data_IF_749783780733
#
_entry.id   IF_749783780733
#
_cell.length_a   1.000
_cell.length_b   1.000
_cell.length_c   1.000
_cell.angle_alpha   90.00
_cell.angle_beta   90.00
_cell.angle_gamma   90.00
#
_symmetry.space_group_name_H-M   'P 1'
#
loop_
_entity.id
_entity.type
_entity.pdbx_description
1 polymer ?
#
# COMPACT_ATOMS: atom_id res chain seq x y z
N UNK A 1 35.11 -15.40 4.72
CA UNK A 1 35.76 -13.90 5.34
C UNK A 1 34.83 -12.62 5.31
N UNK A 2 33.69 -12.78 6.38
CA UNK A 2 32.84 -12.12 5.73
C UNK A 2 32.08 -11.23 6.98
N UNK A 3 32.90 -9.93 6.83
CA UNK A 3 32.41 -8.41 7.98
C UNK A 3 31.25 -8.06 8.13
N UNK A 4 30.61 -8.85 9.21
CA UNK A 4 28.99 -8.26 9.97
C UNK A 4 29.95 -6.83 10.34
N UNK A 5 29.82 -5.60 10.00
CA UNK A 5 29.85 -4.28 10.17
C UNK A 5 28.81 -4.09 10.96
N UNK A 6 28.72 -3.36 12.22
CA UNK A 6 27.96 -3.14 13.32
C UNK A 6 28.28 -1.79 13.49
N UNK A 7 27.00 -1.33 12.55
CA UNK A 7 26.66 -0.30 12.86
C UNK A 7 25.25 0.38 13.11
N UNK A 8 24.65 1.04 13.74
CA UNK A 8 23.95 1.84 14.77
C UNK A 8 22.38 2.31 15.08
N UNK A 9 22.67 2.80 16.03
CA UNK A 9 21.28 2.71 16.74
C UNK A 9 20.76 4.44 16.37
N UNK A 10 19.29 4.94 15.26
CA UNK A 10 18.89 6.31 15.92
C UNK A 10 16.99 6.16 15.18
N UNK A 11 16.15 5.44 16.37
CA UNK A 11 15.15 6.93 15.82
C UNK A 11 14.85 7.68 15.38
N UNK A 12 13.56 7.40 14.37
CA UNK A 12 12.16 8.33 14.50
C UNK A 12 10.72 7.69 13.35
N UNK A 13 9.85 7.17 14.33
CA UNK A 13 8.65 7.15 13.68
C UNK A 13 8.30 8.46 13.32
N UNK A 14 6.68 7.91 12.12
CA UNK A 14 6.22 9.22 11.67
C UNK A 14 4.89 8.77 11.24
N UNK A 15 3.57 8.61 11.93
CA UNK A 15 2.34 8.35 11.42
C UNK A 15 1.63 10.04 10.76
N UNK A 16 1.00 9.32 9.60
CA UNK A 16 0.50 10.34 8.59
C UNK A 16 -1.05 10.44 9.03
N UNK A 17 -1.45 11.41 9.40
CA UNK A 17 -2.97 11.35 9.53
C UNK A 17 -3.30 12.82 8.35
N UNK A 18 -4.55 12.14 7.65
CA UNK A 18 -5.11 12.48 6.94
C UNK A 18 -5.71 13.67 6.88
N UNK A 19 -5.38 14.63 6.85
CA UNK A 19 -6.87 15.84 6.44
C UNK A 19 -6.83 16.39 5.29
N UNK A 20 -8.12 15.91 4.63
CA UNK A 20 -8.84 16.52 3.25
C UNK A 20 -9.72 17.66 3.62
N UNK A 21 -9.18 18.86 3.52
CA UNK A 21 -10.38 20.35 3.52
C UNK A 21 -9.48 21.08 2.37
N UNK A 22 -10.46 21.44 1.29
CA UNK A 22 -11.83 21.76 1.04
C UNK A 22 -11.65 23.03 0.36
N UNK A 23 -11.72 23.03 -1.05
CA UNK A 23 -11.60 24.42 -1.66
C UNK A 23 -12.60 25.42 -1.77
N UNK A 24 -12.27 26.96 -1.85
CA UNK A 24 -13.23 27.83 -2.01
C UNK A 24 -12.42 29.13 -2.84
N UNK A 25 -13.07 29.61 -4.05
CA UNK A 25 -12.45 30.55 -5.12
C UNK A 25 -13.63 31.80 -4.21
N UNK A 26 -12.68 32.87 -4.14
CA UNK A 26 -13.57 34.19 -4.17
C UNK A 26 -12.44 35.21 -4.48
N UNK A 27 -12.61 35.57 -5.96
CA UNK A 27 -11.94 37.17 -6.22
C UNK A 27 -12.00 38.65 -5.57
N UNK A 28 -11.18 39.13 -5.75
CA UNK A 28 -10.99 40.76 -5.80
C UNK A 28 -10.54 41.30 -4.54
N UNK A 29 -9.30 41.85 -5.04
CA UNK A 29 -8.83 42.98 -5.45
C UNK A 29 -8.16 43.80 -3.90
N UNK A 30 -6.69 44.16 -3.77
CA UNK A 30 -6.00 44.73 -2.96
C UNK A 30 -4.51 44.65 -2.99
N UNK A 31 -3.59 46.00 -3.48
CA UNK A 31 -2.53 46.63 -2.61
C UNK A 31 -1.38 45.74 -3.28
N UNK A 32 -0.58 47.13 -3.43
CA UNK A 32 0.51 46.54 -4.09
C UNK A 32 1.78 46.56 -2.64
N UNK A 33 2.38 45.34 -2.93
CA UNK A 33 3.86 45.44 -1.66
C UNK A 33 5.16 44.42 -2.54
N UNK A 34 6.09 45.55 -2.52
CA UNK A 34 7.58 44.79 -3.60
C UNK A 34 8.21 44.79 -1.84
N UNK A 35 8.71 42.95 -1.95
CA UNK A 35 9.51 42.71 -1.21
C UNK A 35 10.28 41.29 -2.24
N UNK A 36 11.70 41.80 -2.32
CA UNK A 36 12.56 40.79 -2.59
C UNK A 36 13.02 39.68 -1.74
N UNK A 37 12.83 38.35 -2.46
CA UNK A 37 13.94 37.62 -1.77
C UNK A 37 13.50 36.27 -1.28
N UNK A 38 13.94 35.39 -1.88
CA UNK A 38 14.37 33.78 -1.13
C UNK A 38 13.19 32.72 -1.56
N UNK A 39 13.96 32.07 -2.86
CA UNK A 39 13.59 31.06 -3.45
C UNK A 39 13.46 29.47 -1.93
N UNK A 40 12.63 29.59 -1.11
CA UNK A 40 12.16 28.82 -0.27
C UNK A 40 11.92 27.45 -0.70
N UNK A 41 13.10 26.42 -0.78
CA UNK A 41 13.11 25.13 -1.20
C UNK A 41 12.18 24.88 -1.32
N UNK A 42 11.03 24.31 -2.57
CA UNK A 42 10.28 23.09 -3.31
C UNK A 42 10.61 21.88 -2.20
N UNK A 43 9.31 21.30 -1.11
CA UNK A 43 9.65 20.07 -0.93
C UNK A 43 10.15 19.23 -1.70
N UNK A 44 11.19 18.32 -1.55
CA UNK A 44 11.56 16.98 -2.45
C UNK A 44 10.30 16.76 -2.84
N UNK A 45 10.18 16.23 -3.90
CA UNK A 45 8.93 15.87 -4.55
C UNK A 45 8.40 14.77 -3.93
N UNK A 46 7.60 13.96 -3.14
CA UNK A 46 6.77 13.07 -3.00
C UNK A 46 6.92 11.68 -3.93
N UNK A 47 7.19 12.07 -5.36
CA UNK A 47 7.60 10.81 -6.39
C UNK A 47 8.73 10.65 -6.25
N UNK A 48 9.88 11.53 -5.89
CA UNK A 48 11.37 11.11 -5.87
C UNK A 48 11.39 9.89 -4.87
N UNK A 49 10.85 9.66 -3.83
CA UNK A 49 10.72 9.03 -2.58
C UNK A 49 9.83 7.92 -3.35
N UNK A 50 8.91 7.51 -3.60
CA UNK A 50 8.17 6.72 -4.72
C UNK A 50 9.09 5.90 -5.80
N UNK A 51 9.87 6.58 -6.29
CA UNK A 51 10.47 6.28 -7.62
C UNK A 51 12.10 5.59 -6.65
N UNK A 52 12.29 6.15 -5.60
CA UNK A 52 13.53 5.46 -5.03
C UNK A 52 13.29 4.18 -3.88
N UNK A 53 12.04 3.85 -3.72
CA UNK A 53 11.26 3.30 -2.70
C UNK A 53 11.13 1.62 -4.13
N UNK A 54 10.50 2.17 -5.39
CA UNK A 54 10.65 1.01 -6.10
C UNK A 54 11.93 0.56 -7.11
N UNK A 55 12.49 1.21 -6.59
CA UNK A 55 13.90 0.94 -7.83
C UNK A 55 14.82 -0.87 -6.65
N UNK A 56 14.05 -1.39 -5.92
CA UNK A 56 14.31 -2.08 -4.75
C UNK A 56 13.62 -3.64 -5.84
N UNK A 57 12.40 -2.83 -6.58
CA UNK A 57 11.63 -4.65 -6.69
C UNK A 57 11.82 -5.08 -7.83
N UNK A 58 11.83 -6.15 -7.62
CA UNK A 58 11.92 -7.67 -8.30
C UNK A 58 11.03 -7.90 -9.01
N UNK A 59 10.46 -7.98 -10.14
CA UNK A 59 9.31 -8.79 -11.06
C UNK A 59 9.81 -9.39 -11.88
N UNK A 60 8.68 -10.62 -11.44
CA UNK A 60 8.72 -11.94 -12.43
C UNK A 60 7.27 -12.42 -13.01
N UNK A 61 7.58 -13.44 -13.64
CA UNK A 61 5.97 -13.83 -14.33
C UNK A 61 5.81 -14.99 -14.48
N UNK A 62 4.75 -15.65 -13.49
CA UNK A 62 4.34 -17.32 -13.76
C UNK A 62 4.03 -17.38 -15.13
N UNK A 63 4.29 -19.18 -14.80
CA UNK A 63 3.40 -19.64 -16.81
C UNK A 63 2.51 -19.51 -16.34
N UNK A 64 1.29 -19.09 -15.80
CA UNK A 64 0.14 -19.21 -15.87
C UNK A 64 -0.47 -17.43 -15.39
N UNK A 65 0.88 -16.40 -16.09
CA UNK A 65 0.85 -15.17 -16.27
C UNK A 65 0.60 -14.58 -15.23
N UNK A 66 0.64 -15.22 -13.78
CA UNK A 66 0.59 -13.88 -12.68
C UNK A 66 2.31 -13.15 -12.64
N UNK A 67 1.53 -12.32 -12.35
CA UNK A 67 2.69 -11.33 -12.40
C UNK A 67 3.42 -11.22 -10.67
N UNK A 68 4.63 -11.62 -10.27
CA UNK A 68 5.11 -11.69 -8.88
C UNK A 68 6.16 -10.16 -8.76
N UNK A 69 5.67 -9.88 -7.85
CA UNK A 69 6.43 -8.26 -7.69
C UNK A 69 7.22 -8.51 -6.21
N UNK A 70 8.50 -8.47 -5.80
CA UNK A 70 9.03 -8.80 -4.53
C UNK A 70 9.65 -7.27 -4.30
N UNK A 71 9.22 -6.56 -3.24
CA UNK A 71 10.17 -5.48 -3.23
C UNK A 71 10.74 -5.60 -1.72
N UNK A 72 12.05 -5.74 -1.75
CA UNK A 72 12.81 -6.22 -0.39
C UNK A 72 13.14 -5.07 0.72
N UNK A 73 12.51 -4.96 1.40
CA UNK A 73 13.00 -4.05 2.36
C UNK A 73 14.02 -4.79 3.65
N UNK A 74 15.20 -4.58 4.06
CA UNK A 74 15.68 -5.18 4.45
C UNK A 74 15.43 -4.64 6.19
N UNK A 75 15.06 -3.22 6.17
CA UNK A 75 14.95 -2.69 7.70
C UNK A 75 13.40 -3.31 7.94
N UNK A 76 12.50 -4.29 6.97
CA UNK A 76 11.13 -4.67 7.84
C UNK A 76 11.70 -6.24 8.46
N UNK A 77 10.83 -6.04 9.77
CA UNK A 77 10.94 -7.42 10.36
C UNK A 77 9.68 -8.31 10.23
N UNK A 78 9.01 -7.63 9.16
CA UNK A 78 7.35 -8.38 8.16
C UNK A 78 7.26 -8.27 7.05
N UNK A 79 6.95 -9.14 6.21
CA UNK A 79 6.05 -9.11 5.23
C UNK A 79 4.91 -8.85 5.04
N UNK A 80 4.75 -7.94 4.04
CA UNK A 80 3.43 -7.85 3.17
C UNK A 80 3.30 -8.77 2.24
N UNK A 81 2.55 -9.55 2.58
CA UNK A 81 1.99 -10.08 0.87
C UNK A 81 0.27 -9.98 0.55
N UNK A 82 0.48 -9.57 -0.71
CA UNK A 82 -0.46 -8.61 -1.54
C UNK A 82 -1.03 -9.68 -2.46
N UNK A 83 -2.22 -9.91 -2.69
CA UNK A 83 -2.63 -11.01 -3.98
C UNK A 83 -3.88 -9.43 -4.79
N UNK A 84 -3.18 -8.89 -5.55
CA UNK A 84 -4.33 -8.35 -6.44
C UNK A 84 -4.98 -8.96 -8.09
N UNK A 85 -6.45 -9.15 -7.59
CA UNK A 85 -6.97 -9.74 -9.03
C UNK A 85 -7.58 -8.34 -9.36
N UNK A 86 -6.90 -8.47 -10.59
CA UNK A 86 -7.95 -7.21 -11.72
C UNK A 86 -9.20 -7.81 -11.53
N UNK A 87 -10.58 -7.09 -10.79
CA UNK A 87 -11.81 -7.98 -10.80
C UNK A 87 -12.40 -6.30 -9.99
N UNK A 88 -13.25 -6.45 -9.92
CA UNK A 88 -14.40 -5.43 -8.79
C UNK A 88 -15.45 -5.30 -8.79
N UNK A 89 -16.32 -4.12 -8.28
CA UNK A 89 -17.45 -4.18 -8.23
C UNK A 89 -17.95 -3.44 -10.12
N UNK A 90 -16.63 -2.98 -10.89
CA UNK A 90 -16.89 -2.61 -12.15
C UNK A 90 -17.11 -3.75 -13.05
N UNK A 91 -16.61 -5.03 -12.70
CA UNK A 91 -16.77 -6.38 -13.69
C UNK A 91 -17.66 -7.13 -12.88
N UNK A 92 -18.86 -6.79 -12.05
CA UNK A 92 -20.01 -7.56 -11.82
C UNK A 92 -20.89 -7.35 -13.13
N UNK A 93 -21.69 -8.75 -13.43
CA UNK A 93 -22.46 -8.43 -14.79
C UNK A 93 -23.45 -7.69 -14.28
N UNK A 94 -24.04 -7.09 -15.01
CA UNK A 94 -26.08 -6.66 -15.11
C UNK A 94 -26.48 -7.35 -14.08
N UNK A 95 -27.47 -7.61 -13.28
CA UNK A 95 -28.44 -7.92 -12.54
C UNK A 95 -27.62 -8.66 -11.73
N UNK A 96 -26.21 -9.22 -11.39
CA UNK A 96 -25.02 -9.43 -10.51
C UNK A 96 -24.25 -8.69 -9.47
N UNK A 97 -24.60 -7.28 -10.14
CA UNK A 97 -23.92 -6.36 -8.57
C UNK A 97 -23.86 -7.18 -7.26
N UNK A 98 -22.70 -6.89 -6.60
CA UNK A 98 -22.45 -6.99 -5.36
C UNK A 98 -21.61 -8.31 -5.57
N UNK A 99 -21.44 -9.25 -6.66
CA UNK A 99 -21.11 -10.24 -6.64
C UNK A 99 -19.21 -10.51 -6.44
N UNK A 100 -18.44 -9.19 -6.43
CA UNK A 100 -17.04 -9.43 -6.07
C UNK A 100 -17.57 -8.85 -4.76
N UNK A 101 -18.41 -8.19 -4.12
CA UNK A 101 -17.96 -7.70 -2.91
C UNK A 101 -18.64 -9.40 -1.98
N UNK A 102 -19.89 -9.89 -2.56
CA UNK A 102 -19.76 -11.06 -1.81
C UNK A 102 -18.74 -12.52 -2.14
N UNK A 103 -17.95 -12.21 -2.68
CA UNK A 103 -16.98 -13.29 -3.07
C UNK A 103 -15.82 -12.85 -2.23
N UNK A 104 -15.21 -11.52 -1.75
CA UNK A 104 -14.19 -11.08 -0.58
C UNK A 104 -14.68 -11.90 0.70
N UNK A 105 -16.06 -11.30 0.82
CA UNK A 105 -16.70 -11.85 2.09
C UNK A 105 -16.31 -13.56 2.17
N UNK A 106 -16.58 -14.09 1.34
CA UNK A 106 -16.49 -15.99 0.77
C UNK A 106 -15.27 -16.22 1.39
N UNK A 107 -14.06 -15.64 1.00
CA UNK A 107 -12.43 -16.37 0.65
C UNK A 107 -12.66 -16.36 2.93
N UNK A 108 -13.69 -15.87 3.32
CA UNK A 108 -13.40 -16.53 5.36
C UNK A 108 -14.15 -17.78 5.40
N UNK A 109 -15.05 -18.38 4.36
CA UNK A 109 -15.98 -19.32 5.14
C UNK A 109 -14.26 -20.42 4.79
N UNK A 110 -13.68 -20.24 4.16
CA UNK A 110 -12.44 -21.17 4.18
C UNK A 110 -12.67 -22.00 2.26
N UNK A 111 -11.99 -22.62 2.24
CA UNK A 111 -11.25 -23.25 1.48
C UNK A 111 -11.81 -24.74 1.59
N UNK A 112 -11.64 -25.91 0.32
CA UNK A 112 -11.72 -27.24 -0.02
C UNK A 112 -11.01 -27.99 1.09
N UNK A 113 -9.92 -27.84 1.09
CA UNK A 113 -8.71 -28.02 2.18
C UNK A 113 -8.15 -27.64 3.49
N UNK A 114 -9.02 -26.16 3.48
CA UNK A 114 -8.60 -25.16 4.65
C UNK A 114 -9.84 -24.59 5.46
N UNK A 115 -11.12 -25.45 6.34
CA UNK A 115 -12.15 -24.79 7.50
C UNK A 115 -11.57 -23.47 7.53
N UNK A 116 -12.68 -22.74 7.84
CA UNK A 116 -12.60 -21.31 8.29
C UNK A 116 -11.63 -21.16 9.85
N UNK A 117 -11.81 -22.27 10.77
CA UNK A 117 -11.54 -23.01 12.24
C UNK A 117 -10.27 -22.62 11.82
N UNK A 118 -9.73 -23.47 10.67
CA UNK A 118 -8.08 -23.83 11.15
C UNK A 118 -7.33 -23.03 10.13
N UNK A 119 -8.19 -22.13 9.35
CA UNK A 119 -7.67 -21.00 8.71
C UNK A 119 -7.26 -19.87 9.89
N UNK A 120 -8.17 -19.45 10.33
CA UNK A 120 -8.06 -18.66 11.64
C UNK A 120 -7.18 -19.12 12.97
N UNK A 121 -6.79 -20.55 13.27
CA UNK A 121 -5.93 -20.89 13.76
C UNK A 121 -4.17 -20.61 13.63
N UNK A 122 -4.70 -20.84 12.39
CA UNK A 122 -3.19 -20.80 11.54
C UNK A 122 -2.84 -19.35 11.79
N UNK A 123 -3.53 -18.19 10.89
CA UNK A 123 -3.24 -16.95 11.46
C UNK A 123 -2.96 -16.47 12.72
N UNK A 124 -3.92 -16.78 13.77
CA UNK A 124 -3.10 -16.32 14.95
C UNK A 124 -1.65 -17.85 15.77
N UNK A 125 -1.61 -18.51 15.15
CA UNK A 125 0.21 -19.18 15.55
C UNK A 125 0.83 -18.38 14.89
N UNK A 126 0.55 -17.66 13.67
CA UNK A 126 1.50 -16.93 12.95
C UNK A 126 1.60 -15.43 13.08
N UNK A 127 1.01 -15.00 14.16
CA UNK A 127 0.71 -13.31 14.61
C UNK A 127 -0.24 -13.15 13.27
N UNK A 128 -0.30 -13.67 12.32
CA UNK A 128 -0.59 -12.97 10.94
C UNK A 128 -1.61 -12.26 10.59
N UNK A 129 -2.14 -11.25 10.09
CA UNK A 129 -3.26 -10.62 9.84
C UNK A 129 -3.74 -10.77 8.44
N UNK A 130 -4.67 -11.02 8.21
CA UNK A 130 -5.17 -11.31 6.71
C UNK A 130 -6.48 -10.15 6.72
N UNK A 131 -6.28 -9.26 5.43
CA UNK A 131 -7.61 -8.81 4.97
C UNK A 131 -7.85 -8.57 2.97
N UNK A 132 -8.91 -8.16 3.56
CA UNK A 132 -9.68 -8.06 2.37
C UNK A 132 -10.43 -7.27 1.99
N UNK A 133 -10.17 -7.02 0.73
CA UNK A 133 -10.91 -5.52 -0.06
C UNK A 133 -10.99 -5.67 -1.42
N UNK A 134 -12.38 -4.79 -1.97
CA UNK A 134 -12.78 -4.54 -2.74
C UNK A 134 -12.95 -3.37 -3.76
N UNK A 135 -12.82 -2.82 -4.42
CA UNK A 135 -12.39 -1.67 -5.03
C UNK A 135 -14.01 -1.61 -6.60
#
# INVERSE_FOLDING_TARGET
>A
MNRWGRIGRTILGVVMSVCLLGGGRADMDRGLSSASGRAAGAPPSTLQTADALLSNAYYDYLLNGLQIIILQHPEASEALLSLMIKSGAAFDRAGKSGTAALTARAIWLGAEDLSEATLRQRLAALEATLRTEVT
#
